data_IF_327035642877
#
_entry.id   IF_327035642877
#
_cell.length_a   1.000
_cell.length_b   1.000
_cell.length_c   1.000
_cell.angle_alpha   90.00
_cell.angle_beta   90.00
_cell.angle_gamma   90.00
#
_symmetry.space_group_name_H-M   'P 1'
#
loop_
_entity.id
_entity.type
_entity.pdbx_description
1 polymer ?
#
# COMPACT_ATOMS: atom_id res chain seq x y z
N UNK A 1 12.22 -11.38 11.34
CA UNK A 1 13.28 -10.67 10.37
C UNK A 1 11.67 -9.54 10.40
N UNK A 2 12.13 -8.19 9.31
CA UNK A 2 11.25 -7.27 8.49
C UNK A 2 10.40 -7.72 6.93
N UNK A 3 9.63 -7.66 6.90
CA UNK A 3 9.29 -8.01 5.70
C UNK A 3 8.79 -6.90 4.53
N UNK A 4 9.29 -6.64 3.67
CA UNK A 4 8.85 -5.34 2.74
C UNK A 4 8.41 -6.00 1.63
N UNK A 5 7.14 -5.56 1.45
CA UNK A 5 5.89 -6.00 0.66
C UNK A 5 6.36 -4.24 -0.45
N UNK A 6 6.07 -4.68 -1.97
CA UNK A 6 6.02 -3.24 -2.81
C UNK A 6 7.13 -3.10 -3.22
N UNK A 7 8.08 -3.54 -2.89
CA UNK A 7 9.33 -3.34 -2.90
C UNK A 7 10.19 -3.38 -4.57
N UNK A 8 9.45 -4.28 -5.35
CA UNK A 8 9.59 -4.62 -7.32
C UNK A 8 8.52 -3.82 -7.77
N UNK A 9 7.22 -4.36 -7.47
CA UNK A 9 6.22 -4.20 -7.71
C UNK A 9 4.66 -3.76 -6.73
N UNK A 10 3.97 -2.89 -7.47
CA UNK A 10 2.91 -2.34 -6.23
C UNK A 10 1.71 -3.21 -5.71
N UNK A 11 1.55 -3.92 -4.44
CA UNK A 11 0.76 -4.86 -4.25
C UNK A 11 -0.84 -4.49 -4.11
N UNK A 12 -0.86 -3.42 -4.41
CA UNK A 12 -2.13 -2.82 -4.73
C UNK A 12 -2.39 -2.17 -6.11
N UNK A 13 -1.99 -2.82 -7.31
CA UNK A 13 -2.17 -2.83 -8.60
C UNK A 13 -3.81 -3.23 -8.55
N UNK A 14 -4.31 -2.47 -9.76
CA UNK A 14 -5.76 -2.99 -10.47
C UNK A 14 -6.41 -4.37 -10.32
N UNK A 15 -5.38 -5.34 -10.52
CA UNK A 15 -5.62 -7.03 -10.39
C UNK A 15 -5.74 -7.17 -8.87
N UNK A 16 -5.44 -6.27 -7.46
CA UNK A 16 -5.60 -6.32 -6.17
C UNK A 16 -7.29 -5.98 -5.94
N UNK A 17 -7.72 -5.06 -6.69
CA UNK A 17 -9.19 -4.52 -6.68
C UNK A 17 -10.20 -6.02 -7.08
N UNK A 18 -9.66 -7.12 -7.81
CA UNK A 18 -10.53 -8.09 -8.32
C UNK A 18 -10.06 -9.20 -7.59
N UNK A 19 -8.54 -9.44 -7.28
CA UNK A 19 -8.08 -10.53 -6.23
C UNK A 19 -7.78 -10.48 -5.12
N UNK A 20 -8.17 -9.34 -4.12
CA UNK A 20 -8.06 -9.72 -2.82
C UNK A 20 -7.33 -10.64 -1.74
N UNK A 21 -5.88 -10.31 -2.45
CA UNK A 21 -4.94 -11.27 -2.29
C UNK A 21 -4.50 -10.76 -0.88
N UNK A 22 -4.32 -9.45 -0.78
CA UNK A 22 -3.47 -8.25 0.65
C UNK A 22 -4.12 -9.06 1.63
N UNK A 23 -5.31 -8.50 1.68
CA UNK A 23 -6.37 -8.95 3.24
C UNK A 23 -5.56 -10.21 3.46
N UNK A 24 -5.63 -10.99 2.72
CA UNK A 24 -5.43 -12.71 3.61
C UNK A 24 -3.88 -12.73 3.58
N UNK A 25 -2.69 -11.95 3.24
CA UNK A 25 -1.21 -11.46 3.61
C UNK A 25 -1.39 -10.81 4.99
N UNK A 26 -2.24 -9.74 4.74
CA UNK A 26 -2.03 -8.88 6.08
C UNK A 26 -2.64 -9.73 7.45
N UNK A 27 -3.39 -10.88 7.34
CA UNK A 27 -3.99 -11.48 8.04
C UNK A 27 -3.16 -12.42 8.76
N UNK A 28 -2.20 -13.00 7.93
CA UNK A 28 -1.63 -13.99 8.31
C UNK A 28 -0.40 -13.33 8.74
N UNK A 29 0.19 -11.92 8.47
CA UNK A 29 1.30 -11.74 9.13
C UNK A 29 1.20 -11.06 10.57
N UNK A 30 -0.41 -10.80 10.52
CA UNK A 30 -0.73 -10.14 12.03
C UNK A 30 -0.87 -11.42 12.96
N UNK A 31 -1.54 -12.77 12.28
CA UNK A 31 -1.88 -13.55 13.22
C UNK A 31 -0.34 -14.24 14.09
N UNK A 32 0.43 -14.00 13.12
CA UNK A 32 1.68 -14.82 13.37
C UNK A 32 2.75 -13.40 13.94
N UNK A 33 2.45 -12.34 13.95
CA UNK A 33 2.79 -10.68 14.91
C UNK A 33 4.38 -10.24 14.07
N UNK A 34 4.28 -11.06 12.88
CA UNK A 34 5.49 -10.55 11.85
C UNK A 34 5.75 -9.33 11.69
N UNK A 35 6.59 -8.46 11.73
CA UNK A 35 7.09 -7.15 11.02
C UNK A 35 6.74 -6.92 9.73
N UNK A 36 5.89 -5.98 9.19
CA UNK A 36 6.14 -5.93 7.41
C UNK A 36 6.04 -4.12 7.31
N UNK A 37 6.56 -3.61 6.28
CA UNK A 37 6.24 -2.63 5.19
C UNK A 37 5.30 -2.92 3.93
N UNK A 38 4.35 -1.61 3.89
CA UNK A 38 3.93 -1.49 2.48
C UNK A 38 4.31 -0.23 1.69
N UNK A 39 5.16 -0.31 0.82
CA UNK A 39 5.22 0.05 -0.62
C UNK A 39 4.26 0.70 -1.28
N UNK A 40 3.43 1.63 -1.51
CA UNK A 40 2.23 1.95 -2.65
C UNK A 40 2.26 3.12 -3.77
N UNK A 41 1.72 3.34 -4.60
CA UNK A 41 1.01 4.74 -5.54
C UNK A 41 -0.04 4.50 -5.23
N UNK A 42 -1.02 3.41 -4.94
CA UNK A 42 -2.45 3.28 -5.23
C UNK A 42 -2.74 3.84 -3.65
N UNK A 43 -4.35 3.68 -3.74
CA UNK A 43 -5.27 4.65 -2.82
C UNK A 43 -5.93 2.80 -2.34
N UNK A 44 -6.05 2.15 -2.99
CA UNK A 44 -6.48 1.13 -2.67
C UNK A 44 -6.33 0.00 -1.16
N UNK A 45 -4.71 0.52 -0.51
CA UNK A 45 -4.85 0.09 0.86
C UNK A 45 -5.07 0.72 1.93
N UNK A 46 -6.36 2.05 1.64
CA UNK A 46 -7.44 2.03 2.49
C UNK A 46 -8.48 1.10 2.82
N UNK A 47 -8.81 0.05 1.73
CA UNK A 47 -9.72 -0.64 2.06
C UNK A 47 -9.40 -1.81 2.86
N UNK A 48 -8.26 -1.82 3.62
CA UNK A 48 -7.14 -2.82 4.91
C UNK A 48 -7.25 -2.09 5.46
N UNK A 49 -7.08 -0.70 5.43
CA UNK A 49 -7.24 0.09 6.70
C UNK A 49 -6.82 -0.46 8.45
N UNK A 50 -8.50 -1.12 8.03
CA UNK A 50 -8.60 -1.75 9.87
C UNK A 50 -8.45 -2.62 10.12
N UNK A 51 -7.72 -3.52 9.39
CA UNK A 51 -6.50 -5.03 9.10
C UNK A 51 -5.23 -4.50 9.53
N UNK A 52 -4.72 -3.11 8.98
CA UNK A 52 -3.31 -2.88 9.34
C UNK A 52 -2.81 -2.41 10.50
N UNK A 53 -4.33 -1.94 10.97
CA UNK A 53 -4.63 -1.35 12.58
C UNK A 53 -4.50 -2.13 13.60
N UNK A 54 -4.79 -3.13 13.21
CA UNK A 54 -4.73 -4.49 13.47
C UNK A 54 -3.73 -5.53 14.43
N UNK A 55 -2.96 -5.28 12.90
CA UNK A 55 -1.75 -5.71 12.46
C UNK A 55 -0.96 -4.75 13.50
N UNK A 56 -0.96 -3.23 13.47
CA UNK A 56 0.25 -2.48 14.13
C UNK A 56 -0.11 -2.76 15.80
N UNK A 57 -1.10 -3.11 15.97
CA UNK A 57 -1.31 -3.67 17.45
C UNK A 57 -0.41 -4.76 18.22
N UNK A 58 0.15 -5.83 17.50
CA UNK A 58 1.17 -6.83 17.52
C UNK A 58 2.14 -6.72 16.90
N UNK A 59 2.57 -6.11 15.82
CA UNK A 59 3.76 -5.95 15.00
C UNK A 59 4.05 -4.60 14.67
N UNK A 60 5.35 -4.05 14.53
CA UNK A 60 5.96 -3.27 13.74
C UNK A 60 5.38 -3.06 12.28
N UNK A 61 4.78 -1.94 12.00
CA UNK A 61 3.97 -1.76 10.50
C UNK A 61 4.21 -0.08 10.34
N UNK A 62 4.99 -0.52 8.78
CA UNK A 62 5.55 0.59 8.12
C UNK A 62 4.18 0.69 7.13
N UNK A 63 4.18 1.95 6.25
CA UNK A 63 3.20 2.40 5.48
C UNK A 63 3.82 3.46 4.77
N UNK A 64 4.36 3.42 3.28
CA UNK A 64 4.70 4.60 3.26
C UNK A 64 4.44 4.51 1.21
N UNK A 65 3.91 6.14 0.94
CA UNK A 65 3.21 5.97 -0.47
C UNK A 65 4.08 7.14 -1.43
N UNK A 66 4.38 6.54 -2.28
CA UNK A 66 5.21 7.12 -3.17
C UNK A 66 4.48 7.81 -4.41
N UNK A 67 4.63 9.56 -4.20
CA UNK A 67 4.34 10.61 -4.85
C UNK A 67 5.67 11.09 -5.95
N UNK A 68 5.68 10.64 -6.92
CA UNK A 68 6.60 11.05 -7.84
C UNK A 68 6.78 12.66 -8.16
N UNK A 69 5.81 13.01 -8.37
CA UNK A 69 5.35 14.22 -8.81
C UNK A 69 4.28 14.93 -7.53
N UNK A 70 4.23 16.38 -7.25
CA UNK A 70 3.22 17.14 -7.16
C UNK A 70 2.47 17.64 -7.93
N UNK A 71 3.29 18.46 -8.64
CA UNK A 71 2.77 18.90 -10.11
C UNK A 71 1.83 17.85 -10.78
N UNK A 72 0.43 18.59 -11.21
CA UNK A 72 -0.72 18.09 -12.24
C UNK A 72 -0.15 17.53 -13.22
N UNK A 73 0.63 18.86 -14.10
CA UNK A 73 0.91 18.48 -15.76
C UNK A 73 1.85 17.30 -15.35
N UNK A 74 3.07 17.39 -14.50
CA UNK A 74 4.05 16.74 -14.63
C UNK A 74 4.07 15.11 -14.15
N UNK A 75 2.19 15.38 -13.43
CA UNK A 75 2.24 13.74 -12.88
C UNK A 75 1.31 13.12 -14.27
N UNK A 76 0.44 13.66 -15.09
CA UNK A 76 -0.63 13.41 -16.05
C UNK A 76 0.88 12.47 -16.53
N UNK A 77 1.64 13.49 -16.91
CA UNK A 77 3.02 12.91 -18.49
C UNK A 77 3.36 11.39 -17.92
N UNK A 78 3.77 11.92 -16.91
CA UNK A 78 4.92 10.41 -16.31
C UNK A 78 4.28 9.71 -15.89
N UNK A 79 3.34 9.70 -14.84
CA UNK A 79 2.67 8.51 -14.09
C UNK A 79 0.94 8.76 -14.55
N UNK A 80 0.15 8.79 -15.68
CA UNK A 80 -0.55 8.41 -15.72
C UNK A 80 -1.91 7.70 -15.66
N UNK A 81 -0.99 6.22 -14.94
CA UNK A 81 -1.94 4.96 -14.23
C UNK A 81 -1.95 5.02 -12.99
N UNK A 82 -1.49 6.20 -12.31
CA UNK A 82 -1.30 6.32 -10.74
C UNK A 82 -2.78 7.12 -10.20
N UNK A 83 -3.33 7.29 -9.21
CA UNK A 83 -3.86 8.12 -8.37
C UNK A 83 -3.21 9.52 -8.68
N UNK A 84 -4.23 10.59 -8.37
CA UNK A 84 -3.52 11.82 -8.65
C UNK A 84 -2.82 11.96 -7.10
N UNK A 85 -1.76 13.06 -7.24
CA UNK A 85 -0.74 13.70 -6.18
C UNK A 85 -1.70 13.61 -5.03
N UNK A 86 -2.94 14.86 -5.08
CA UNK A 86 -3.29 14.98 -4.06
C UNK A 86 -4.33 13.87 -3.37
N UNK A 87 -5.13 13.18 -3.92
CA UNK A 87 -5.84 11.47 -3.99
C UNK A 87 -4.94 10.59 -3.07
N UNK A 88 -3.41 10.81 -3.36
CA UNK A 88 -2.41 9.71 -2.52
C UNK A 88 -1.87 10.31 -1.14
N UNK A 89 -2.37 11.91 -0.91
CA UNK A 89 -1.32 12.74 0.19
C UNK A 89 -3.05 13.13 1.22
N UNK A 90 -4.20 12.62 0.95
CA UNK A 90 -5.19 12.59 1.47
C UNK A 90 -5.56 11.78 2.56
#
# INVERSE_FOLDING_TARGET
EHIAMGTNVDCYQRAEGRYRLMPGIITALRDRANPFSILTKGTLILRDLELLRQAAEVAEVGVSVSVGFTDRELWRTVEPGTPSPERRLD
#
